data_IF_882574127634
#
_entry.id   IF_882574127634
#
_cell.length_a   1.000
_cell.length_b   1.000
_cell.length_c   1.000
_cell.angle_alpha   90.00
_cell.angle_beta   90.00
_cell.angle_gamma   90.00
#
_symmetry.space_group_name_H-M   'P 1'
#
loop_
_entity.id
_entity.type
_entity.pdbx_description
1 polymer ?
#
# COMPACT_ATOMS: atom_id res chain seq x y z
N UNK A 1 -10.71 4.12 -1.16
CA UNK A 1 -9.89 2.94 -2.23
C UNK A 1 -8.28 3.67 -1.61
N UNK A 2 -7.02 2.92 -1.27
CA UNK A 2 -5.76 3.01 -0.79
C UNK A 2 -5.05 1.81 -2.46
N UNK A 3 -3.99 2.92 -2.63
CA UNK A 3 -2.94 2.23 -3.78
C UNK A 3 -1.55 2.75 -3.01
N UNK A 4 -0.67 1.58 -2.96
CA UNK A 4 0.68 1.73 -2.39
C UNK A 4 1.51 1.34 -3.85
N UNK A 5 2.14 2.59 -4.24
CA UNK A 5 3.72 2.75 -4.88
C UNK A 5 4.86 2.84 -4.74
N UNK A 6 5.57 2.15 -5.26
CA UNK A 6 7.22 2.27 -4.80
C UNK A 6 7.68 3.37 -5.74
N UNK A 7 8.45 4.29 -5.14
CA UNK A 7 9.17 5.09 -5.52
C UNK A 7 10.90 4.96 -6.07
N UNK A 8 10.97 3.93 -5.07
CA UNK A 8 12.49 3.22 -5.26
C UNK A 8 12.63 1.87 -6.20
N UNK A 9 13.44 1.50 -6.99
CA UNK A 9 13.32 0.50 -7.92
C UNK A 9 12.73 -0.64 -7.25
N UNK A 10 13.10 -1.00 -5.71
CA UNK A 10 12.23 -1.85 -4.92
C UNK A 10 11.82 -1.14 -3.76
N UNK A 11 10.79 -1.47 -2.70
CA UNK A 11 10.62 -1.36 -1.47
C UNK A 11 10.17 -2.72 -0.74
N UNK A 12 10.54 -2.79 -0.20
CA UNK A 12 11.11 -3.84 0.87
C UNK A 12 10.08 -4.26 1.82
N UNK A 13 9.87 -5.48 2.92
CA UNK A 13 9.49 -5.64 4.12
C UNK A 13 7.91 -4.54 4.49
N UNK A 14 7.21 -4.92 3.55
CA UNK A 14 5.99 -3.99 3.39
C UNK A 14 5.02 -5.21 4.16
N UNK A 15 4.49 -4.58 4.88
CA UNK A 15 3.28 -5.06 6.06
C UNK A 15 2.10 -4.09 6.08
N UNK A 16 0.91 -5.24 5.62
CA UNK A 16 0.04 -3.72 5.51
C UNK A 16 -1.03 -4.78 6.64
N UNK A 17 -2.15 -3.85 7.39
CA UNK A 17 -3.38 -4.27 8.20
C UNK A 17 -4.53 -3.73 8.05
N UNK A 18 -5.60 -4.38 7.66
CA UNK A 18 -6.75 -4.32 7.37
C UNK A 18 -6.94 -3.42 6.22
N UNK A 19 -6.41 -4.14 4.99
CA UNK A 19 -6.16 -3.79 3.79
C UNK A 19 -6.42 -4.88 3.00
N UNK A 20 -7.68 -5.23 2.23
CA UNK A 20 -7.99 -6.95 1.40
C UNK A 20 -6.92 -7.41 1.04
N UNK A 21 -6.20 -6.70 -0.04
CA UNK A 21 -5.05 -7.62 -0.29
C UNK A 21 -3.44 -7.17 0.82
N UNK A 22 -3.63 -8.08 1.74
CA UNK A 22 -2.67 -7.84 2.86
C UNK A 22 -1.41 -8.73 2.51
N UNK A 23 -0.56 -7.91 2.99
CA UNK A 23 1.13 -8.48 2.48
C UNK A 23 1.54 -8.25 4.28
N UNK A 24 2.58 -8.99 3.91
CA UNK A 24 3.27 -9.55 5.01
C UNK A 24 4.72 -9.92 4.29
N UNK A 25 5.89 -8.60 4.74
CA UNK A 25 6.55 -8.99 4.15
C UNK A 25 6.73 -8.97 2.77
N UNK A 26 6.02 -8.19 2.37
CA UNK A 26 6.09 -8.01 0.47
C UNK A 26 6.77 -6.67 0.36
N UNK A 27 6.91 -7.37 -1.07
CA UNK A 27 8.03 -6.36 -1.73
C UNK A 27 7.09 -5.49 -3.27
N UNK A 28 7.55 -4.81 -3.56
CA UNK A 28 7.30 -3.99 -4.64
C UNK A 28 8.17 -3.23 -5.62
N UNK A 29 8.16 -3.49 -6.62
CA UNK A 29 9.18 -2.98 -7.68
C UNK A 29 8.40 -1.47 -8.62
N UNK A 30 9.26 -0.98 -8.81
CA UNK A 30 8.91 0.62 -9.53
C UNK A 30 8.38 0.08 -10.80
N UNK A 31 8.79 -0.77 -11.73
CA UNK A 31 7.80 -1.32 -13.04
C UNK A 31 6.52 -2.30 -12.82
N UNK A 32 6.07 -2.19 -11.49
CA UNK A 32 4.97 -3.15 -11.25
C UNK A 32 4.40 -2.65 -9.86
N UNK A 33 3.00 -1.86 -10.03
CA UNK A 33 2.84 -1.91 -8.96
C UNK A 33 1.70 -2.64 -8.82
N UNK A 34 1.80 -3.89 -8.24
CA UNK A 34 1.40 -5.02 -7.43
C UNK A 34 0.23 -4.70 -6.43
N UNK A 35 0.16 -3.30 -5.87
CA UNK A 35 -0.49 -2.84 -5.17
C UNK A 35 -1.49 -1.52 -5.55
N UNK A 36 -2.11 -1.68 -6.75
CA UNK A 36 -2.88 -0.33 -6.79
C UNK A 36 -4.58 -1.09 -6.96
N UNK A 37 -5.32 -0.32 -6.28
CA UNK A 37 -6.99 -0.04 -5.53
C UNK A 37 -6.82 -1.37 -4.40
N UNK A 38 -5.96 -1.22 -3.61
CA UNK A 38 -6.39 -2.05 -1.87
C UNK A 38 -7.64 -1.13 -1.70
N UNK A 39 -8.42 -2.58 -1.10
CA UNK A 39 -9.74 -1.32 0.13
C UNK A 39 -9.46 -1.72 1.52
N UNK A 40 -9.73 -0.51 2.09
CA UNK A 40 -9.22 -0.17 3.82
C UNK A 40 -10.76 -1.82 3.91
N UNK A 41 -10.31 -2.51 5.23
CA UNK A 41 -11.29 -3.42 5.65
C UNK A 41 -11.86 -2.73 6.85
N UNK A 42 -11.39 -2.26 7.57
CA UNK A 42 -11.37 -1.73 8.78
C UNK A 42 -10.50 -0.46 8.92
N UNK A 43 -10.89 0.32 9.91
CA UNK A 43 -10.52 1.56 10.51
C UNK A 43 -9.53 1.26 12.29
N UNK A 44 -8.50 1.83 12.28
CA UNK A 44 -7.88 2.53 11.10
C UNK A 44 -6.81 1.27 10.30
N UNK A 45 -6.38 1.88 9.06
CA UNK A 45 -5.55 1.29 8.00
C UNK A 45 -4.04 1.27 9.03
N UNK A 46 -2.96 0.25 8.51
CA UNK A 46 -1.85 0.02 8.91
C UNK A 46 -0.65 -0.14 7.91
N UNK A 47 0.28 0.61 6.99
CA UNK A 47 1.36 0.50 6.32
C UNK A 47 2.91 0.76 7.16
N UNK A 48 3.32 -0.55 6.81
CA UNK A 48 5.16 -0.04 7.26
C UNK A 48 5.85 -0.71 6.12
N UNK A 49 7.20 -0.25 6.54
CA UNK A 49 8.13 -0.79 5.09
C UNK A 49 9.12 -0.89 5.84
N UNK A 50 10.12 -1.68 5.74
CA UNK A 50 11.67 -1.76 6.36
C UNK A 50 12.30 -1.48 5.66
N UNK A 51 12.68 -1.16 4.00
CA UNK A 51 13.60 -0.45 3.06
C UNK A 51 12.88 0.11 1.74
N UNK A 52 13.26 0.85 1.54
CA UNK A 52 13.08 2.22 0.33
C UNK A 52 11.93 3.05 0.75
N UNK A 53 11.22 3.34 -0.37
CA UNK A 53 10.46 4.91 -0.48
C UNK A 53 9.07 4.32 -0.51
N UNK A 54 7.74 4.57 0.03
CA UNK A 54 6.57 4.31 -0.75
C UNK A 54 5.59 5.24 -0.75
N UNK A 55 4.70 5.76 -1.86
CA UNK A 55 3.79 6.48 -1.90
C UNK A 55 2.46 5.93 -1.33
N UNK A 56 1.84 6.26 -0.47
CA UNK A 56 0.30 5.61 -0.11
C UNK A 56 -0.93 6.68 -1.11
N UNK A 57 -1.55 6.50 -1.40
CA UNK A 57 -2.63 7.55 -1.92
C UNK A 57 -3.90 7.01 -1.28
N UNK A 58 -4.51 7.32 -0.44
CA UNK A 58 -5.91 7.14 0.06
C UNK A 58 -6.86 8.14 -0.77
N UNK A 59 -8.14 7.36 -1.35
CA UNK A 59 -9.13 8.05 -2.45
C UNK A 59 -9.86 8.51 -0.43
N UNK A 60 -10.24 9.78 -0.82
CA UNK A 60 -11.37 9.85 0.14
C UNK A 60 -12.49 10.17 -0.49
N UNK A 61 -14.05 9.16 -0.28
CA UNK A 61 -15.05 9.35 -0.99
C UNK A 61 -15.32 11.02 -1.72
N UNK A 62 -16.12 11.08 -2.54
CA UNK A 62 -16.93 12.59 -2.72
C UNK A 62 -18.20 12.13 -1.67
N UNK A 63 -18.09 13.38 -0.73
CA UNK A 63 -19.41 13.11 0.01
C UNK A 63 -20.76 14.02 -1.19
N UNK A 64 -21.16 13.17 -1.89
CA UNK A 64 -22.41 13.54 -2.23
C UNK A 64 -23.58 13.59 -1.63
#
# INVERSE_FOLDING_TARGET
TVSLISLTPVTKGIYTKNLKYALTDGELTLDFPRGISNVLTASPGEVRIGEGLLLVVKLLGSTT
#
